data_IF_241830650039
#
_entry.id   IF_241830650039
#
_cell.length_a   1.000
_cell.length_b   1.000
_cell.length_c   1.000
_cell.angle_alpha   90.00
_cell.angle_beta   90.00
_cell.angle_gamma   90.00
#
_symmetry.space_group_name_H-M   'P 1'
#
loop_
_entity.id
_entity.type
_entity.pdbx_description
1 polymer ?
#
# COMPACT_ATOMS: atom_id res chain seq x y z
N UNK A 1 11.49 16.58 18.66
CA UNK A 1 12.63 15.65 18.10
C UNK A 1 12.44 15.38 16.78
N UNK A 2 13.05 15.91 15.91
CA UNK A 2 13.51 15.34 14.40
C UNK A 2 14.05 14.39 13.93
N UNK A 3 13.64 13.79 13.53
CA UNK A 3 14.32 12.72 12.73
C UNK A 3 14.07 12.86 11.50
N UNK A 4 15.38 13.59 10.17
CA UNK A 4 15.54 13.76 9.10
C UNK A 4 16.13 12.12 8.44
N UNK A 5 15.28 11.24 7.36
CA UNK A 5 16.15 11.06 6.80
C UNK A 5 16.22 10.94 4.98
N UNK A 6 17.28 10.94 4.62
CA UNK A 6 17.15 11.66 3.06
C UNK A 6 16.86 12.95 2.21
N UNK A 7 16.85 14.09 1.94
CA UNK A 7 17.02 14.39 0.68
C UNK A 7 17.78 14.31 0.05
N UNK A 8 17.46 13.38 -1.41
CA UNK A 8 18.77 13.46 -2.35
C UNK A 8 17.77 14.02 -3.71
N UNK A 9 18.10 15.04 -4.39
CA UNK A 9 17.43 15.35 -5.74
C UNK A 9 17.98 14.00 -6.59
N UNK A 10 16.62 12.93 -6.36
CA UNK A 10 16.35 12.21 -7.26
C UNK A 10 15.95 10.72 -6.85
N UNK A 11 14.74 10.57 -7.06
CA UNK A 11 14.01 9.18 -6.83
C UNK A 11 13.82 8.53 -5.75
N UNK A 12 13.00 8.07 -5.21
CA UNK A 12 13.33 7.06 -4.15
C UNK A 12 13.78 5.76 -3.91
N UNK A 13 13.44 5.29 -3.46
CA UNK A 13 14.18 3.43 -3.60
C UNK A 13 13.84 2.87 -4.65
N UNK A 14 14.39 2.28 -5.39
CA UNK A 14 14.25 1.68 -6.64
C UNK A 14 14.43 -0.28 -6.36
N UNK A 15 12.92 -0.52 -6.92
CA UNK A 15 12.78 -1.80 -6.40
C UNK A 15 12.69 -2.67 -8.02
N UNK A 16 12.81 -1.92 -9.19
CA UNK A 16 12.75 -2.89 -10.48
C UNK A 16 13.24 -3.68 -10.74
N UNK A 17 14.90 -4.09 -10.22
CA UNK A 17 15.36 -5.26 -10.09
C UNK A 17 14.88 -6.33 -9.23
N UNK A 18 13.80 -6.22 -8.73
CA UNK A 18 13.24 -7.06 -7.79
C UNK A 18 12.20 -7.94 -8.15
N UNK A 19 12.94 -8.58 -9.35
CA UNK A 19 11.17 -9.89 -10.11
C UNK A 19 11.02 -10.60 -9.95
N UNK A 20 11.06 -11.10 -8.71
CA UNK A 20 10.69 -12.44 -8.46
C UNK A 20 10.09 -12.06 -6.68
N UNK A 21 9.73 -13.44 -6.10
CA UNK A 21 9.00 -13.58 -4.89
C UNK A 21 10.43 -13.67 -4.34
N UNK A 22 11.58 -14.19 -4.48
CA UNK A 22 12.90 -14.98 -4.34
C UNK A 22 13.36 -13.97 -3.49
N UNK A 23 13.65 -12.56 -4.87
CA UNK A 23 14.06 -11.53 -4.71
C UNK A 23 13.45 -10.70 -3.27
N UNK A 24 12.37 -10.40 -3.82
CA UNK A 24 11.23 -9.85 -2.63
C UNK A 24 11.94 -10.39 -0.99
N UNK A 25 11.52 -11.82 -1.08
CA UNK A 25 11.94 -12.37 0.67
C UNK A 25 13.04 -12.48 0.75
N UNK A 26 14.08 -12.10 0.22
CA UNK A 26 15.77 -11.83 0.65
C UNK A 26 15.89 -10.61 1.01
N UNK A 27 15.28 -9.72 0.35
CA UNK A 27 15.16 -8.18 0.84
C UNK A 27 14.16 -7.68 2.52
N UNK A 28 13.32 -8.44 2.30
CA UNK A 28 12.08 -9.28 3.39
C UNK A 28 13.16 -9.43 5.06
N UNK A 29 14.19 -10.48 4.40
CA UNK A 29 14.80 -11.16 5.43
C UNK A 29 15.78 -9.88 6.25
N UNK A 30 16.03 -8.78 4.96
CA UNK A 30 17.41 -7.91 5.15
C UNK A 30 16.90 -6.80 6.07
N UNK A 31 15.35 -6.89 6.19
CA UNK A 31 14.60 -5.56 6.61
C UNK A 31 14.93 -4.43 5.78
N UNK A 32 14.66 -4.96 4.44
CA UNK A 32 14.59 -3.58 3.37
C UNK A 32 13.05 -3.27 3.24
N UNK A 33 12.49 -4.51 2.98
CA UNK A 33 10.83 -4.55 2.80
C UNK A 33 10.18 -5.46 3.79
N UNK A 34 9.04 -4.86 3.67
CA UNK A 34 7.86 -5.89 4.96
C UNK A 34 6.80 -6.30 4.21
N UNK A 35 5.94 -7.09 5.05
CA UNK A 35 4.86 -7.85 4.15
C UNK A 35 3.59 -6.85 4.71
N UNK A 36 2.77 -6.87 3.81
CA UNK A 36 1.81 -5.42 4.03
C UNK A 36 0.50 -6.65 3.64
N UNK A 37 -0.48 -6.51 3.99
CA UNK A 37 -2.24 -7.04 4.03
C UNK A 37 -2.57 -5.67 3.09
N UNK A 38 -3.17 -6.01 1.84
CA UNK A 38 -4.04 -5.31 0.70
C UNK A 38 -5.97 -5.46 1.69
N UNK A 39 -5.99 -6.19 1.97
CA UNK A 39 -6.92 -6.17 3.13
C UNK A 39 -6.98 -6.35 4.31
N UNK A 40 -6.95 -5.20 5.60
CA UNK A 40 -6.30 -5.23 6.39
C UNK A 40 -6.82 -6.58 7.24
N UNK A 41 -6.75 -6.75 8.48
CA UNK A 41 -7.31 -8.13 9.63
C UNK A 41 -8.68 -7.47 10.13
N UNK A 42 -8.64 -6.09 10.38
CA UNK A 42 -9.81 -5.39 11.53
C UNK A 42 -11.05 -5.83 9.95
N UNK A 43 -10.91 -5.61 9.03
CA UNK A 43 -11.88 -5.75 7.32
C UNK A 43 -12.16 -7.18 7.18
N UNK A 44 -11.03 -7.77 7.98
CA UNK A 44 -11.69 -9.41 7.72
C UNK A 44 -10.57 -10.05 6.49
N UNK A 45 -9.72 -9.39 6.80
CA UNK A 45 -8.39 -10.00 5.54
C UNK A 45 -7.29 -11.61 6.30
N UNK A 46 -7.32 -12.08 5.56
CA UNK A 46 -6.18 -13.17 6.20
C UNK A 46 -4.83 -12.83 5.39
N UNK A 47 -3.80 -13.21 6.16
CA UNK A 47 -2.64 -13.42 5.86
C UNK A 47 -2.28 -14.70 5.05
N UNK A 48 -2.65 -14.47 4.02
CA UNK A 48 -2.74 -15.56 2.63
C UNK A 48 -2.10 -14.64 1.43
N UNK A 49 -1.23 -15.65 0.82
CA UNK A 49 -0.23 -15.16 -0.36
C UNK A 49 -1.47 -14.06 -1.60
N UNK A 50 -2.69 -14.26 -1.53
CA UNK A 50 -3.37 -13.26 -2.69
C UNK A 50 -3.69 -11.70 -1.84
N UNK A 51 -3.33 -11.58 -0.64
CA UNK A 51 -3.65 -10.51 0.13
C UNK A 51 -2.19 -10.23 0.61
N UNK A 52 -0.97 -10.92 0.53
CA UNK A 52 -0.23 -10.26 0.75
C UNK A 52 0.79 -9.40 -0.10
N UNK A 53 1.22 -8.12 -0.28
CA UNK A 53 2.82 -7.42 -0.91
C UNK A 53 3.44 -7.50 -0.13
N UNK A 54 4.81 -7.28 -0.89
CA UNK A 54 6.25 -6.79 -0.13
C UNK A 54 6.02 -5.55 -0.61
N UNK A 55 6.56 -4.88 0.09
CA UNK A 55 6.74 -3.26 0.23
C UNK A 55 7.96 -2.81 0.77
N UNK A 56 8.41 -1.22 0.73
CA UNK A 56 8.95 -0.47 1.11
C UNK A 56 8.90 -0.70 3.07
N UNK A 57 10.03 -0.40 3.51
CA UNK A 57 9.64 -0.42 5.13
C UNK A 57 8.84 0.99 5.35
N UNK A 58 7.99 0.84 6.28
CA UNK A 58 7.07 1.91 6.59
C UNK A 58 5.52 2.51 5.88
N UNK A 59 5.66 1.33 4.83
CA UNK A 59 4.14 1.62 3.91
C UNK A 59 3.67 1.14 4.78
N UNK A 60 3.28 -0.03 5.34
CA UNK A 60 2.58 -0.60 6.05
C UNK A 60 1.69 0.20 7.15
N UNK A 61 2.79 1.15 8.06
CA UNK A 61 2.15 2.09 9.03
C UNK A 61 1.21 3.38 7.45
N UNK A 62 2.02 3.51 7.29
CA UNK A 62 1.16 4.67 6.01
C UNK A 62 0.23 4.33 6.06
N UNK A 63 -0.32 3.14 5.20
CA UNK A 63 -1.47 2.36 4.85
C UNK A 63 -2.69 1.89 6.11
N UNK A 64 -1.84 1.70 7.44
CA UNK A 64 -2.60 1.73 8.52
C UNK A 64 -3.27 2.84 9.22
N UNK A 65 -2.57 4.04 9.13
CA UNK A 65 -2.90 5.53 9.13
C UNK A 65 -4.18 5.89 8.36
N UNK A 66 -4.31 5.41 7.24
CA UNK A 66 -5.37 5.53 6.03
C UNK A 66 -6.82 4.47 6.45
N UNK A 67 -6.50 3.39 6.67
CA UNK A 67 -7.26 2.12 7.37
C UNK A 67 -8.10 2.32 8.22
N UNK A 68 -7.17 2.44 9.59
CA UNK A 68 -7.80 2.97 10.81
C UNK A 68 -8.58 4.14 11.18
N UNK A 69 -7.72 5.33 10.78
CA UNK A 69 -8.08 6.63 10.49
C UNK A 69 -9.35 7.94 10.38
N UNK A 70 -8.84 6.92 8.78
CA UNK A 70 -10.21 7.15 7.89
C UNK A 70 -11.31 6.29 7.62
N UNK A 71 -11.17 5.05 7.33
CA UNK A 71 -11.87 4.22 6.51
C UNK A 71 -12.73 3.41 7.80
N UNK A 72 -12.06 3.05 8.90
CA UNK A 72 -12.89 2.42 9.86
C UNK A 72 -13.72 3.52 10.71
N UNK A 73 -13.77 4.43 11.18
CA UNK A 73 -14.67 5.56 11.40
C UNK A 73 -16.17 5.42 10.56
N UNK A 74 -15.97 5.64 9.02
CA UNK A 74 -16.45 5.67 8.42
C UNK A 74 -17.27 4.28 7.84
N UNK A 75 -16.50 3.10 8.03
CA UNK A 75 -17.23 1.72 8.00
C UNK A 75 -18.41 1.73 9.05
N UNK A 76 -17.64 2.22 10.60
CA UNK A 76 -18.21 2.31 11.88
C UNK A 76 -19.70 3.06 11.63
N UNK A 77 -19.95 4.51 11.03
CA UNK A 77 -20.33 5.26 10.93
C UNK A 77 -22.13 4.34 9.74
N UNK A 78 -21.79 3.39 9.23
CA UNK A 78 -21.94 2.31 7.87
C UNK A 78 -22.36 3.28 6.53
N UNK A 79 -21.11 4.30 6.73
CA UNK A 79 -21.38 5.03 4.96
C UNK A 79 -20.26 4.10 4.21
N UNK A 80 -19.21 3.14 4.55
CA UNK A 80 -18.54 2.41 4.04
C UNK A 80 -18.87 1.03 4.35
N UNK A 81 -19.00 0.18 3.34
CA UNK A 81 -19.08 -1.44 3.19
C UNK A 81 -18.17 -2.16 2.37
N UNK A 82 -17.50 -1.40 1.24
CA UNK A 82 -16.76 -2.01 0.60
C UNK A 82 -15.60 -1.57 0.39
N UNK A 83 -14.50 -2.33 0.18
CA UNK A 83 -13.08 -1.69 0.09
C UNK A 83 -12.19 -2.53 -0.27
N UNK A 84 -11.26 -1.39 -1.28
CA UNK A 84 -10.60 -2.45 -2.21
C UNK A 84 -9.07 -1.49 -2.18
N UNK A 85 -8.21 -2.64 -1.93
CA UNK A 85 -6.47 -1.95 -2.35
C UNK A 85 -5.76 -2.58 -3.41
N UNK A 86 -5.72 -2.38 -4.42
CA UNK A 86 -4.98 -2.84 -5.57
C UNK A 86 -3.24 -2.37 -5.68
N UNK A 87 -2.54 -3.29 -5.68
CA UNK A 87 -1.26 -3.09 -5.74
C UNK A 87 -0.76 -2.97 -7.65
N UNK A 88 -0.29 -1.56 -7.60
CA UNK A 88 0.20 -1.12 -9.06
C UNK A 88 1.79 -1.76 -9.37
N UNK A 89 1.81 -2.08 -10.15
CA UNK A 89 3.08 -2.00 -10.98
C UNK A 89 4.37 -1.80 -11.32
N UNK A 90 5.27 -1.73 -11.90
CA UNK A 90 5.99 -1.54 -12.95
C UNK A 90 7.42 -2.28 -13.88
N UNK A 91 7.05 -2.22 -14.52
CA UNK A 91 8.16 -3.23 -15.36
C UNK A 91 7.64 -5.03 -15.30
N UNK A 92 8.73 -5.71 -14.59
CA UNK A 92 9.14 -6.61 -14.28
C UNK A 92 8.88 -6.82 -12.09
N UNK A 93 8.90 -6.40 -11.82
CA UNK A 93 8.85 -5.74 -10.55
C UNK A 93 7.86 -6.50 -9.57
N UNK A 94 8.33 -7.09 -8.61
CA UNK A 94 7.87 -7.82 -7.60
C UNK A 94 7.33 -6.95 -6.62
N UNK A 95 7.53 -5.84 -6.33
CA UNK A 95 7.21 -4.62 -5.42
C UNK A 95 6.70 -3.73 -6.22
N UNK A 96 5.30 -3.65 -5.69
CA UNK A 96 4.56 -2.43 -6.32
C UNK A 96 5.04 -1.06 -6.22
N UNK A 97 4.75 -0.07 -7.02
CA UNK A 97 5.09 1.26 -7.38
C UNK A 97 4.33 1.42 -7.12
N UNK A 98 3.28 1.35 -5.98
CA UNK A 98 2.02 2.38 -5.66
C UNK A 98 0.56 1.17 -5.04
N UNK A 99 -0.29 1.68 -4.14
CA UNK A 99 -1.10 1.06 -3.66
C UNK A 99 -2.39 1.81 -4.03
N UNK A 100 -3.43 1.48 -4.85
CA UNK A 100 -4.81 2.50 -5.19
C UNK A 100 -5.60 2.23 -4.08
N UNK A 101 -6.20 2.49 -2.96
CA UNK A 101 -7.24 2.36 -1.93
C UNK A 101 -8.22 3.22 -2.38
N UNK A 102 -9.60 2.30 -2.60
CA UNK A 102 -11.27 2.67 -2.69
C UNK A 102 -11.63 2.24 -1.24
N UNK A 103 -12.69 2.64 -1.23
CA UNK A 103 -13.73 2.75 0.19
C UNK A 103 -14.97 3.18 -0.11
N UNK A 104 -15.73 2.54 -0.64
CA UNK A 104 -17.61 2.87 -0.81
C UNK A 104 -18.51 2.23 -0.14
N UNK A 105 -19.87 3.11 -0.33
CA UNK A 105 -21.21 2.58 -0.43
C UNK A 105 -21.55 1.81 -1.79
N UNK A 106 -21.65 0.41 -1.47
CA UNK A 106 -22.02 -0.52 -2.19
C UNK A 106 -23.37 -0.05 -3.63
N UNK A 107 -24.64 0.62 -2.64
CA UNK A 107 -25.68 1.38 -3.07
C UNK A 107 -24.97 3.12 -4.09
N UNK A 108 -23.70 2.78 -3.92
CA UNK A 108 -22.94 4.47 -4.99
C UNK A 108 -21.69 3.74 -5.30
N UNK A 109 -21.66 2.95 -6.24
CA UNK A 109 -20.30 2.46 -6.47
C UNK A 109 -19.59 3.49 -7.66
N UNK A 110 -20.22 4.21 -8.14
CA UNK A 110 -19.20 5.21 -8.85
C UNK A 110 -18.75 5.98 -8.36
N UNK A 111 -19.41 6.43 -6.89
CA UNK A 111 -18.75 7.49 -6.33
C UNK A 111 -18.08 6.73 -4.72
N UNK A 112 -16.66 7.19 -5.10
CA UNK A 112 -15.78 6.29 -3.46
C UNK A 112 -16.10 7.56 -2.52
N UNK A 113 -16.27 7.14 -1.53
CA UNK A 113 -15.88 8.18 -0.42
C UNK A 113 -14.92 8.17 0.31
N UNK A 114 -13.65 7.37 -0.01
CA UNK A 114 -12.84 7.48 0.08
C UNK A 114 -12.02 7.22 -1.17
N UNK A 115 -10.89 7.78 -1.57
CA UNK A 115 -10.05 7.29 -3.12
C UNK A 115 -8.84 8.11 -2.92
N UNK A 116 -7.67 6.96 -2.82
CA UNK A 116 -6.43 7.40 -2.68
C UNK A 116 -5.50 6.86 -3.42
N UNK A 117 -3.93 7.08 -3.56
CA UNK A 117 -3.00 6.76 -3.99
C UNK A 117 -2.08 6.64 -2.83
N UNK A 118 -1.28 5.55 -2.59
CA UNK A 118 -0.21 5.27 -1.80
C UNK A 118 0.88 5.25 -2.49
N UNK A 119 1.74 6.12 -3.15
CA UNK A 119 2.91 6.24 -3.94
C UNK A 119 4.34 5.28 -3.08
N UNK A 120 4.69 4.59 -3.82
CA UNK A 120 5.96 3.89 -3.19
C UNK A 120 7.42 4.44 -3.51
N UNK A 121 7.51 4.01 -5.08
CA UNK A 121 8.48 4.33 -5.60
C UNK A 121 8.44 4.48 -7.40
N UNK A 122 9.43 4.54 -7.79
CA UNK A 122 9.52 4.35 -9.17
C UNK A 122 8.24 5.64 -9.90
N UNK A 123 7.87 5.42 -11.15
CA UNK A 123 7.08 6.44 -12.10
C UNK A 123 5.48 7.38 -11.15
N UNK A 124 5.41 6.10 -9.95
CA UNK A 124 4.48 6.70 -8.97
C UNK A 124 4.46 8.23 -7.78
N UNK A 125 5.96 8.04 -7.78
CA UNK A 125 6.25 8.94 -7.33
C UNK A 125 6.37 10.51 -8.07
N UNK A 126 5.98 10.91 -9.23
CA UNK A 126 6.33 11.71 -10.07
C UNK A 126 4.68 11.55 -10.21
N UNK A 127 3.72 11.60 -9.76
CA UNK A 127 2.66 11.58 -10.46
C UNK A 127 1.81 12.70 -8.94
N UNK A 128 2.58 13.12 -8.09
CA UNK A 128 2.40 13.95 -7.26
C UNK A 128 2.57 15.69 -7.35
#
# INVERSE_FOLDING_TARGET
>A
MFFRAWLGVGVGPDFSMVDSVQKAEELYAQAQLERMLLLPAEFGGGDFDQNVVYVPVGFTAAKAEIDNNVISPLIQEGKVQAYSAVPEYEGASFVPIAIQISAWHPDSPETSTVAGTLAAWGSALERG
#
